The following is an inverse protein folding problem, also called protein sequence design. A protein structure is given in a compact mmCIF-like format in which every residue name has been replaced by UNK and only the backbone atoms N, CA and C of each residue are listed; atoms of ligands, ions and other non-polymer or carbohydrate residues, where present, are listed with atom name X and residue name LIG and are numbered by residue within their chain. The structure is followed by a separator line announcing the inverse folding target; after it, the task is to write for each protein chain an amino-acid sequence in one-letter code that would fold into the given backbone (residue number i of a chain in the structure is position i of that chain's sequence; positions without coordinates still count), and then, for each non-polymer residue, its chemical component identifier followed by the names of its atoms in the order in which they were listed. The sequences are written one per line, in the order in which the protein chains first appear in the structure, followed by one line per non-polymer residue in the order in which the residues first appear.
data_IF_856947156945
#
_entry.id   IF_856947156945
#
_cell.length_a   1.000
_cell.length_b   1.000
_cell.length_c   1.000
_cell.angle_alpha   90.00
_cell.angle_beta   90.00
_cell.angle_gamma   90.00
#
_symmetry.space_group_name_H-M   'P 1'
#
loop_
_entity.id
_entity.type
_entity.pdbx_description
1 polymer ?
#
# COMPACT_ATOMS: atom_id res chain seq x y z
N UNK A 1 -17.52 -55.86 59.53
CA UNK A 1 -19.08 -54.88 59.51
C UNK A 1 -19.04 -53.28 58.92
N UNK A 2 -17.79 -53.32 58.14
CA UNK A 2 -16.87 -52.14 57.25
C UNK A 2 -16.98 -52.01 56.30
N UNK A 3 -17.52 -53.09 55.25
CA UNK A 3 -17.26 -53.08 53.92
C UNK A 3 -18.67 -52.23 53.03
N UNK A 4 -19.40 -52.90 53.72
CA UNK A 4 -21.16 -52.65 53.58
C UNK A 4 -21.51 -50.95 53.69
N UNK A 5 -20.61 -50.03 54.57
CA UNK A 5 -20.50 -48.61 54.81
C UNK A 5 -20.16 -47.86 53.49
N UNK A 6 -19.43 -48.10 53.04
CA UNK A 6 -18.20 -47.69 52.06
C UNK A 6 -19.28 -47.70 50.62
N UNK A 7 -19.68 -48.67 50.14
CA UNK A 7 -20.41 -48.83 48.79
C UNK A 7 -21.60 -47.79 48.98
N UNK A 8 -22.75 -47.93 49.90
CA UNK A 8 -23.43 -46.85 50.21
C UNK A 8 -23.59 -45.71 50.16
N UNK A 9 -22.02 -44.93 50.67
CA UNK A 9 -21.75 -43.24 50.49
C UNK A 9 -21.41 -43.37 49.32
N UNK A 10 -20.24 -44.04 48.33
CA UNK A 10 -19.77 -44.19 47.04
C UNK A 10 -21.10 -44.27 46.09
N UNK A 11 -22.19 -45.19 46.14
CA UNK A 11 -23.54 -44.53 45.71
C UNK A 11 -24.61 -43.65 45.73
N UNK A 12 -24.19 -42.42 47.01
CA UNK A 12 -24.85 -41.58 47.24
C UNK A 12 -23.89 -40.23 46.53
N UNK A 13 -22.63 -40.64 46.52
CA UNK A 13 -22.32 -39.52 45.95
C UNK A 13 -22.01 -39.50 44.67
N UNK A 14 -22.21 -40.15 43.71
CA UNK A 14 -22.58 -40.47 42.24
C UNK A 14 -23.68 -40.49 41.87
N UNK A 15 -24.65 -40.04 42.52
CA UNK A 15 -26.21 -39.79 42.59
C UNK A 15 -26.11 -37.97 42.79
N UNK A 16 -25.69 -37.63 43.44
CA UNK A 16 -25.21 -36.18 43.41
C UNK A 16 -25.09 -35.39 42.82
N UNK A 17 -23.41 -35.70 42.06
CA UNK A 17 -22.87 -35.16 40.95
C UNK A 17 -23.45 -35.46 39.46
N UNK A 18 -24.99 -36.26 39.30
CA UNK A 18 -25.75 -36.25 37.96
C UNK A 18 -26.86 -35.33 37.49
N UNK A 19 -27.29 -34.83 39.16
CA UNK A 19 -28.14 -33.75 38.95
C UNK A 19 -27.72 -32.11 38.77
N UNK A 20 -26.58 -31.80 38.92
CA UNK A 20 -25.83 -30.16 37.77
C UNK A 20 -25.83 -30.06 36.96
N UNK A 21 -26.13 -31.05 35.89
CA UNK A 21 -25.98 -31.30 34.55
C UNK A 21 -27.38 -30.10 33.82
N UNK A 22 -27.81 -29.53 34.12
CA UNK A 22 -29.01 -28.56 33.10
C UNK A 22 -29.29 -27.18 33.79
N UNK A 23 -27.86 -26.31 34.03
CA UNK A 23 -28.83 -25.02 33.87
C UNK A 23 -28.12 -24.52 32.20
N UNK A 24 -28.23 -24.98 31.38
CA UNK A 24 -28.12 -24.25 30.29
C UNK A 24 -29.63 -23.62 30.18
N UNK A 25 -29.63 -22.30 30.59
CA UNK A 25 -30.41 -21.43 30.12
C UNK A 25 -30.40 -21.89 28.53
N UNK A 26 -31.44 -22.28 27.70
CA UNK A 26 -31.64 -22.25 26.26
C UNK A 26 -32.23 -19.95 25.95
N UNK A 27 -31.23 -19.59 26.21
CA UNK A 27 -31.02 -17.95 25.84
C UNK A 27 -31.28 -17.98 24.57
N UNK A 28 -32.66 -18.00 24.05
CA UNK A 28 -32.72 -17.14 23.04
C UNK A 28 -32.14 -16.52 22.39
N UNK A 29 -31.31 -16.20 21.16
CA UNK A 29 -30.02 -15.42 21.02
C UNK A 29 -30.81 -14.59 20.34
N UNK A 30 -31.58 -13.32 20.58
CA UNK A 30 -31.86 -12.68 19.88
C UNK A 30 -31.16 -12.20 18.46
N UNK A 31 -31.76 -12.09 17.06
CA UNK A 31 -30.32 -11.65 16.42
C UNK A 31 -30.05 -10.58 16.98
N UNK A 32 -29.15 -10.19 16.59
CA UNK A 32 -28.38 -9.04 17.15
C UNK A 32 -28.11 -8.41 16.00
N UNK A 33 -29.35 -7.70 15.29
CA UNK A 33 -29.32 -6.89 14.28
C UNK A 33 -28.46 -5.26 14.26
N UNK A 34 -27.67 -5.68 14.10
CA UNK A 34 -26.31 -4.70 13.98
C UNK A 34 -27.14 -3.45 13.46
N UNK A 35 -27.48 -2.38 13.36
CA UNK A 35 -27.73 -1.11 12.63
C UNK A 35 -26.83 -1.29 11.76
N UNK A 36 -27.40 -1.47 10.11
CA UNK A 36 -26.56 -1.64 9.09
C UNK A 36 -25.22 -0.44 8.72
N UNK A 37 -24.38 -0.29 9.26
CA UNK A 37 -23.01 0.57 9.84
C UNK A 37 -23.02 1.06 8.12
N UNK A 38 -24.19 0.83 7.11
CA UNK A 38 -23.85 1.76 5.79
C UNK A 38 -24.34 2.94 5.83
N UNK A 39 -23.79 3.44 6.59
CA UNK A 39 -23.60 5.49 6.46
C UNK A 39 -22.75 5.73 5.01
N UNK A 40 -23.30 5.61 4.26
CA UNK A 40 -23.19 6.03 2.46
C UNK A 40 -21.43 6.43 2.95
N UNK A 41 -20.59 5.26 2.02
CA UNK A 41 -18.86 5.62 2.29
C UNK A 41 -19.33 6.51 1.32
N UNK A 42 -18.51 8.28 1.56
CA UNK A 42 -18.19 8.92 0.99
C UNK A 42 -17.24 8.63 -0.64
N UNK A 43 -17.68 8.49 -1.18
CA UNK A 43 -16.63 8.30 -2.54
C UNK A 43 -15.60 9.58 -2.66
N UNK A 44 -14.36 9.00 -2.43
CA UNK A 44 -13.10 9.92 -2.99
C UNK A 44 -12.37 9.28 -4.05
N UNK A 45 -11.47 10.26 -4.99
CA UNK A 45 -10.37 9.60 -5.34
C UNK A 45 -9.37 9.43 -4.69
N UNK A 46 -9.12 9.89 -3.37
CA UNK A 46 -7.60 9.44 -2.93
C UNK A 46 -8.16 8.05 -1.76
N UNK A 47 -7.27 7.27 -2.36
CA UNK A 47 -7.62 5.67 -1.92
C UNK A 47 -6.98 5.49 -0.85
N UNK A 48 -5.74 6.13 -0.77
CA UNK A 48 -4.88 5.79 0.19
C UNK A 48 -4.13 7.46 0.78
N UNK A 49 -4.41 8.02 1.75
CA UNK A 49 -3.99 8.71 2.48
C UNK A 49 -2.54 8.77 3.43
N UNK A 50 -1.39 8.91 3.58
CA UNK A 50 -0.05 8.46 4.47
C UNK A 50 0.27 9.74 5.04
N UNK A 51 -0.10 11.17 5.80
CA UNK A 51 0.78 11.73 6.09
C UNK A 51 1.49 11.44 7.36
N UNK A 52 2.01 10.81 7.65
CA UNK A 52 2.78 10.09 8.75
C UNK A 52 2.97 11.01 10.27
N UNK A 53 2.20 11.59 10.68
CA UNK A 53 1.80 12.29 12.02
C UNK A 53 2.63 11.15 13.26
N UNK A 54 3.41 10.73 13.17
CA UNK A 54 4.25 9.45 14.30
C UNK A 54 3.22 8.24 14.19
N UNK A 55 2.43 8.07 12.92
CA UNK A 55 1.58 7.31 12.59
C UNK A 55 2.00 6.34 11.27
N UNK A 56 1.17 5.52 10.82
CA UNK A 56 1.30 4.89 9.62
C UNK A 56 -0.05 4.67 9.02
N UNK A 57 -0.95 5.21 9.60
CA UNK A 57 -2.38 4.88 9.59
C UNK A 57 -3.08 5.47 8.39
N UNK A 58 -3.67 4.59 7.54
CA UNK A 58 -4.29 5.38 6.27
C UNK A 58 -5.67 6.50 6.95
N UNK A 59 -5.26 7.23 6.58
CA UNK A 59 -6.25 8.83 6.64
C UNK A 59 -7.00 9.17 5.69
N UNK A 60 -7.17 8.57 4.69
CA UNK A 60 -8.03 8.68 3.73
C UNK A 60 -9.64 7.71 3.96
N UNK A 61 -10.93 8.26 3.34
CA UNK A 61 -12.49 7.19 3.67
C UNK A 61 -11.98 5.99 3.59
N UNK A 62 -10.61 5.18 3.01
CA UNK A 62 -11.20 3.57 2.71
C UNK A 62 -10.56 2.91 3.74
N UNK A 63 -9.73 3.54 4.92
CA UNK A 63 -8.44 2.98 6.43
C UNK A 63 -8.49 1.48 5.61
N UNK A 64 -7.58 1.46 5.01
CA UNK A 64 -6.59 0.40 4.01
C UNK A 64 -6.06 -0.47 5.77
N UNK A 65 -5.93 -1.62 5.21
CA UNK A 65 -5.30 -1.99 7.13
C UNK A 65 -3.62 -1.75 6.70
N UNK A 66 -3.25 -1.01 7.69
CA UNK A 66 -1.89 -0.97 7.49
C UNK A 66 -0.82 -1.71 8.49
N UNK A 67 0.28 -2.16 7.87
CA UNK A 67 0.98 -2.92 8.36
C UNK A 67 2.98 -2.32 8.37
N UNK A 68 3.65 -2.58 9.31
CA UNK A 68 5.02 -2.18 8.66
C UNK A 68 5.58 -3.45 8.68
N UNK A 69 6.92 -3.44 7.44
CA UNK A 69 8.28 -4.99 7.95
C UNK A 69 9.31 -3.76 8.82
N UNK A 70 9.54 -4.41 9.35
CA UNK A 70 10.63 -3.56 10.49
C UNK A 70 10.19 -2.78 11.07
N UNK A 71 11.09 -1.83 12.02
CA UNK A 71 11.28 -1.22 12.99
C UNK A 71 11.12 0.12 12.20
N UNK A 72 10.06 1.28 11.94
CA UNK A 72 9.36 2.53 11.38
C UNK A 72 9.84 3.22 12.27
N UNK A 73 10.21 4.61 12.26
CA UNK A 73 10.55 5.57 12.95
C UNK A 73 10.56 7.09 12.22
N UNK A 74 9.63 7.98 12.14
CA UNK A 74 9.44 9.30 12.34
C UNK A 74 10.91 10.49 12.60
N UNK A 75 10.64 11.94 12.13
CA UNK A 75 11.19 12.71 11.87
C UNK A 75 10.53 13.59 11.48
N UNK A 76 11.18 15.10 11.45
CA UNK A 76 10.60 16.23 10.77
C UNK A 76 10.45 16.28 9.61
N UNK A 77 8.77 15.76 9.49
CA UNK A 77 8.41 16.33 7.45
C UNK A 77 8.16 17.72 6.71
N UNK A 78 8.04 17.72 5.47
CA UNK A 78 7.90 19.26 5.23
C UNK A 78 6.20 19.71 5.63
N UNK A 79 5.62 18.85 6.71
CA UNK A 79 4.32 19.16 7.15
C UNK A 79 3.81 18.14 8.21
N UNK A 80 4.44 19.18 9.62
CA UNK A 80 4.65 17.80 10.65
C UNK A 80 5.76 16.76 10.60
N UNK A 81 5.16 15.64 10.35
CA UNK A 81 6.52 14.34 10.62
C UNK A 81 6.36 13.97 9.70
N UNK A 82 7.22 12.91 8.86
CA UNK A 82 7.34 12.09 7.97
C UNK A 82 7.68 10.73 8.52
N UNK A 83 7.59 9.73 7.81
CA UNK A 83 8.15 8.75 7.80
C UNK A 83 9.94 8.26 7.59
N UNK A 84 10.09 8.05 8.33
CA UNK A 84 11.81 7.43 7.90
C UNK A 84 12.66 6.46 7.42
N UNK A 85 12.58 5.91 6.14
CA UNK A 85 12.84 4.54 5.94
C UNK A 85 14.51 4.32 6.53
N UNK A 86 14.90 3.00 6.67
CA UNK A 86 15.97 2.23 6.00
C UNK A 86 15.67 1.20 5.10
N UNK A 87 16.72 0.43 4.51
CA UNK A 87 17.25 -0.84 3.62
C UNK A 87 16.34 -2.14 4.40
N UNK A 88 15.61 -1.92 5.73
CA UNK A 88 15.18 -3.06 6.17
C UNK A 88 13.54 -2.92 6.92
N UNK A 89 13.18 -1.25 6.14
CA UNK A 89 12.17 -0.97 7.28
C UNK A 89 11.03 -0.93 5.18
N UNK A 90 9.68 -0.91 5.36
CA UNK A 90 9.04 -0.16 4.92
C UNK A 90 7.31 -0.56 5.79
N UNK A 91 6.64 0.10 4.41
CA UNK A 91 4.91 -0.18 4.77
C UNK A 91 4.03 -0.76 4.24
N UNK A 92 3.10 -2.02 3.93
CA UNK A 92 2.19 -2.99 3.79
C UNK A 92 0.85 -1.79 3.80
N UNK A 93 0.00 -1.67 2.52
CA UNK A 93 -1.61 -1.31 2.75
C UNK A 93 -1.96 -2.49 2.34
N UNK A 94 -3.05 -3.17 2.92
CA UNK A 94 -3.66 -4.09 3.05
C UNK A 94 -4.80 -3.58 2.14
N UNK A 95 -5.63 -3.97 1.03
CA UNK A 95 -6.83 -3.14 0.27
C UNK A 95 -8.17 -3.91 0.87
N UNK A 96 -9.21 -3.11 1.61
CA UNK A 96 -10.25 -3.34 1.95
C UNK A 96 -10.65 -4.40 1.35
N UNK A 97 -11.47 -5.03 1.58
CA UNK A 97 -12.29 -6.44 0.84
C UNK A 97 -13.69 -5.80 -0.38
N UNK A 98 -14.14 -4.37 0.11
CA UNK A 98 -15.07 -3.99 -0.66
C UNK A 98 -14.52 -2.77 -2.22
N UNK A 99 -12.97 -2.85 -1.61
CA UNK A 99 -12.18 -2.06 -3.22
C UNK A 99 -11.85 -3.32 -3.96
N UNK A 100 -11.42 -4.95 -3.79
CA UNK A 100 -11.10 -6.08 -4.40
C UNK A 100 -11.41 -5.45 -5.67
N UNK A 101 -12.54 -5.48 -6.13
CA UNK A 101 -13.29 -5.16 -7.42
C UNK A 101 -12.47 -4.30 -8.19
N UNK A 102 -12.48 -2.86 -7.55
CA UNK A 102 -12.68 -1.80 -8.04
C UNK A 102 -10.48 -1.12 -8.57
N UNK A 103 -10.11 -1.60 -7.13
CA UNK A 103 -8.11 -1.53 -7.58
C UNK A 103 -8.12 -2.46 -8.47
N UNK A 104 -8.62 -3.35 -9.06
CA UNK A 104 -8.15 -4.25 -10.34
C UNK A 104 -8.33 -3.46 -11.71
N UNK A 105 -9.22 -2.53 -11.69
CA UNK A 105 -10.26 -1.81 -12.73
C UNK A 105 -9.65 -0.46 -12.39
N UNK A 106 -8.69 0.13 -12.27
CA UNK A 106 -8.33 1.43 -11.32
C UNK A 106 -8.65 2.39 -12.99
N UNK A 107 -8.82 1.79 -14.67
CA UNK A 107 -8.36 2.66 -14.98
C UNK A 107 -7.01 4.22 -15.59
N UNK A 108 -7.08 4.76 -14.62
CA UNK A 108 -6.47 5.54 -14.62
C UNK A 108 -5.78 5.42 -12.78
N UNK A 109 -4.49 6.42 -12.66
CA UNK A 109 -4.23 6.27 -11.31
C UNK A 109 -2.83 7.56 -10.92
N UNK A 110 -2.87 7.72 -9.53
CA UNK A 110 -2.08 8.91 -9.41
C UNK A 110 -0.95 8.75 -8.30
N UNK A 111 0.17 8.26 -8.17
CA UNK A 111 0.94 8.42 -6.77
C UNK A 111 1.52 9.59 -6.66
N UNK A 112 1.42 10.59 -5.46
CA UNK A 112 2.30 11.50 -4.93
C UNK A 112 2.56 11.58 -4.18
N UNK A 113 3.43 12.63 -3.57
CA UNK A 113 4.01 12.26 -2.17
C UNK A 113 5.48 13.29 -2.09
N UNK A 114 5.71 13.73 -1.27
CA UNK A 114 6.81 14.47 -0.59
C UNK A 114 8.21 13.29 -0.39
N UNK A 115 9.36 13.83 -0.83
CA UNK A 115 10.56 12.99 -0.55
C UNK A 115 11.61 13.76 -0.35
N UNK A 116 12.42 12.92 0.41
CA UNK A 116 14.10 13.65 0.65
C UNK A 116 14.77 12.29 0.93
N UNK A 117 15.87 12.30 -0.18
CA UNK A 117 16.86 10.50 -0.13
C UNK A 117 17.97 11.53 -0.72
N UNK A 118 18.89 11.16 -0.49
CA UNK A 118 20.37 11.68 -0.82
C UNK A 118 20.66 10.54 -2.27
N UNK A 119 21.86 10.75 -3.01
CA UNK A 119 22.08 9.47 -4.14
C UNK A 119 21.81 8.30 -3.70
N UNK A 120 21.31 7.37 -4.43
CA UNK A 120 21.44 6.11 -3.77
C UNK A 120 22.15 5.11 -4.36
N UNK A 121 22.84 4.00 -3.76
CA UNK A 121 23.81 3.69 -3.84
C UNK A 121 23.47 1.71 -4.42
N UNK A 122 22.46 1.46 -4.85
CA UNK A 122 21.52 0.47 -5.05
C UNK A 122 20.01 0.82 -6.11
N UNK A 123 19.05 -0.07 -6.44
CA UNK A 123 17.67 0.85 -7.07
C UNK A 123 16.78 0.66 -5.69
N UNK A 124 16.52 1.74 -5.22
CA UNK A 124 15.07 2.14 -4.26
C UNK A 124 13.49 1.50 -4.82
N UNK A 125 13.12 0.91 -4.30
CA UNK A 125 11.39 0.72 -4.15
C UNK A 125 10.99 1.79 -3.55
N UNK A 126 10.12 2.78 -4.16
CA UNK A 126 8.85 3.62 -3.52
C UNK A 126 7.91 3.34 -3.44
N UNK A 127 6.95 2.81 -4.74
CA UNK A 127 6.05 2.33 -4.48
C UNK A 127 5.29 1.06 -5.36
N UNK A 128 4.67 0.09 -5.12
CA UNK A 128 4.13 -1.28 -5.28
C UNK A 128 3.03 -1.39 -5.25
N UNK A 129 1.88 -1.62 -6.42
CA UNK A 129 0.63 -2.54 -6.56
C UNK A 129 1.33 -3.65 -6.46
N UNK A 130 1.53 -4.72 -6.05
CA UNK A 130 2.14 -5.97 -6.09
C UNK A 130 0.77 -7.00 -7.47
N UNK A 131 1.85 -7.60 -8.02
CA UNK A 131 1.25 -9.12 -8.86
C UNK A 131 2.04 -9.84 -8.21
N UNK A 132 1.14 -10.85 -7.25
CA UNK A 132 1.62 -12.14 -6.55
C UNK A 132 2.37 -12.98 -7.14
N UNK A 133 2.03 -13.22 -8.86
CA UNK A 133 2.24 -14.29 -9.55
C UNK A 133 3.66 -14.24 -10.23
N UNK A 134 3.92 -12.54 -10.63
CA UNK A 134 4.98 -12.32 -11.55
C UNK A 134 6.31 -11.82 -10.81
N UNK A 135 7.46 -11.56 -10.88
CA UNK A 135 8.42 -11.06 -10.97
C UNK A 135 8.09 -9.08 -10.37
N UNK A 136 7.84 -8.67 -11.60
CA UNK A 136 7.63 -7.11 -10.81
C UNK A 136 6.19 -6.65 -10.27
N UNK A 137 5.50 -5.87 -10.06
CA UNK A 137 4.03 -5.73 -9.81
C UNK A 137 3.25 -5.62 -10.98
N UNK A 138 2.03 -5.25 -10.09
CA UNK A 138 0.98 -4.29 -11.94
C UNK A 138 1.44 -3.32 -11.76
N UNK A 139 2.39 -2.43 -10.90
CA UNK A 139 2.84 -0.97 -11.03
C UNK A 139 3.64 -0.92 -10.17
N UNK A 140 4.55 -0.24 -10.67
CA UNK A 140 6.00 -0.05 -10.02
C UNK A 140 6.35 1.15 -10.23
N UNK A 141 7.02 2.12 -9.06
CA UNK A 141 7.32 3.02 -8.98
C UNK A 141 8.87 2.89 -8.31
N UNK A 142 9.85 2.97 -8.84
CA UNK A 142 11.10 2.56 -8.14
C UNK A 142 12.34 4.00 -8.89
N UNK A 143 13.20 4.16 -8.24
CA UNK A 143 14.51 5.30 -8.82
C UNK A 143 16.25 4.38 -8.55
N UNK A 144 16.69 4.47 -10.18
CA UNK A 144 18.42 4.28 -9.37
C UNK A 144 18.76 5.95 -9.59
N UNK A 145 20.13 6.07 -10.11
CA UNK A 145 21.12 7.19 -9.96
C UNK A 145 21.64 6.72 -11.42
N UNK A 146 22.27 8.15 -12.24
CA UNK A 146 22.67 8.11 -13.25
C UNK A 146 24.13 8.90 -13.10
N UNK A 147 25.07 8.78 -11.98
CA UNK A 147 26.07 9.11 -11.26
C UNK A 147 25.85 10.41 -11.20
N UNK A 148 25.00 11.32 -11.58
CA UNK A 148 25.08 12.49 -10.75
C UNK A 148 24.61 12.43 -9.38
N UNK A 149 24.95 13.30 -8.49
CA UNK A 149 24.41 13.91 -7.21
C UNK A 149 23.36 13.95 -6.89
N UNK A 150 22.52 14.68 -8.06
CA UNK A 150 21.69 15.90 -8.24
C UNK A 150 20.61 15.03 -8.63
N UNK A 151 20.33 14.00 -9.55
CA UNK A 151 19.76 13.61 -11.21
C UNK A 151 19.29 11.77 -10.12
N UNK A 152 17.98 11.99 -10.29
CA UNK A 152 17.47 10.31 -9.68
C UNK A 152 16.74 9.97 -11.54
N UNK A 153 17.03 8.59 -11.20
CA UNK A 153 16.29 7.94 -12.61
C UNK A 153 15.33 7.32 -12.29
N UNK A 154 14.34 7.76 -12.27
CA UNK A 154 13.30 7.04 -12.00
C UNK A 154 12.90 6.04 -12.99
N UNK A 155 12.20 4.65 -13.07
CA UNK A 155 11.47 3.90 -13.00
C UNK A 155 9.94 3.73 -13.09
N UNK A 156 9.34 3.55 -14.04
CA UNK A 156 7.66 3.09 -13.83
C UNK A 156 7.77 1.61 -14.68
N UNK A 157 7.33 0.39 -14.06
CA UNK A 157 6.75 -0.72 -14.20
C UNK A 157 5.44 -0.55 -14.40
N UNK A 158 4.66 -0.87 -15.17
CA UNK A 158 2.94 -0.94 -15.78
C UNK A 158 2.86 -2.44 -16.20
N UNK A 159 2.28 -3.14 -15.81
CA UNK A 159 1.69 -4.27 -16.42
C UNK A 159 0.08 -4.32 -16.39
N UNK A 160 -0.65 -4.63 -17.25
CA UNK A 160 -1.84 -4.14 -17.62
C UNK A 160 -2.31 -5.60 -18.59
N UNK A 161 -3.77 -5.81 -18.08
CA UNK A 161 -4.32 -6.85 -18.11
C UNK A 161 -5.91 -6.56 -18.96
N UNK A 162 -5.75 -6.08 -20.01
CA UNK A 162 -6.92 -5.90 -21.01
C UNK A 162 -7.68 -7.32 -21.67
N UNK A 163 -9.03 -6.33 -21.99
CA UNK A 163 -9.41 -7.78 -22.42
C UNK A 163 -9.17 -8.16 -23.68
N UNK A 164 -8.27 -7.35 -24.62
CA UNK A 164 -7.31 -7.61 -25.51
C UNK A 164 -6.04 -8.14 -25.19
N UNK A 165 -5.75 -8.00 -24.27
CA UNK A 165 -3.96 -8.14 -23.63
C UNK A 165 -4.02 -8.87 -22.58
N UNK A 166 -3.69 -10.05 -22.00
CA UNK A 166 -3.50 -10.39 -20.84
C UNK A 166 -2.51 -9.89 -19.83
N UNK A 167 -1.24 -9.63 -20.58
CA UNK A 167 0.35 -9.13 -20.21
C UNK A 167 0.68 -8.12 -20.99
N UNK A 168 0.69 -6.90 -21.28
CA UNK A 168 1.29 -5.84 -21.82
C UNK A 168 1.75 -4.77 -20.72
N UNK A 169 2.97 -5.33 -20.78
CA UNK A 169 4.29 -5.01 -20.02
C UNK A 169 4.90 -3.82 -20.86
N UNK A 170 4.86 -2.69 -19.85
CA UNK A 170 5.70 -1.73 -20.13
C UNK A 170 6.56 -0.60 -19.31
N UNK A 171 7.81 0.10 -19.79
CA UNK A 171 8.71 0.69 -18.89
C UNK A 171 8.37 2.15 -19.36
N UNK A 172 8.96 2.75 -18.31
CA UNK A 172 8.76 4.69 -18.54
C UNK A 172 9.95 4.55 -17.65
N UNK A 173 10.84 5.52 -18.32
CA UNK A 173 12.30 5.71 -17.57
C UNK A 173 12.70 7.78 -18.07
N UNK A 174 12.63 8.21 -16.62
CA UNK A 174 12.89 9.50 -16.98
C UNK A 174 13.79 10.00 -15.90
N UNK A 175 14.94 10.59 -16.38
CA UNK A 175 16.11 11.54 -15.46
C UNK A 175 15.23 12.60 -15.20
N UNK A 176 15.37 12.56 -14.11
CA UNK A 176 14.75 14.28 -13.52
C UNK A 176 15.41 14.59 -12.55
N UNK A 177 16.27 15.98 -12.56
CA UNK A 177 17.08 16.80 -11.72
C UNK A 177 16.38 17.43 -10.66
N UNK A 178 17.67 17.55 -9.47
CA UNK A 178 17.04 17.91 -8.31
C UNK A 178 16.19 17.28 -8.05
N UNK A 179 16.58 15.83 -7.72
CA UNK A 179 15.45 15.15 -6.74
C UNK A 179 16.29 14.76 -5.53
N UNK A 180 17.72 14.32 -5.78
CA UNK A 180 18.81 13.95 -4.76
C UNK A 180 19.27 15.25 -3.98
N UNK A 181 19.45 15.18 -3.18
CA UNK A 181 19.82 15.92 -1.80
C UNK A 181 19.42 15.96 -0.42
N UNK A 182 19.49 17.56 0.22
CA UNK A 182 19.05 17.63 1.31
C UNK A 182 17.82 18.15 1.62
N UNK A 183 17.62 18.67 0.67
CA UNK A 183 15.35 19.13 0.29
C UNK A 183 14.46 18.50 0.23
N UNK A 184 13.42 19.20 0.51
CA UNK A 184 12.35 18.11 0.33
C UNK A 184 11.69 18.36 -1.27
N UNK A 185 11.21 17.10 -2.00
CA UNK A 185 10.93 17.60 -3.17
C UNK A 185 9.72 16.51 -3.68
N UNK A 186 8.46 17.58 -3.99
CA UNK A 186 7.22 16.98 -3.92
C UNK A 186 7.04 16.26 -5.77
N UNK A 187 6.84 14.97 -5.56
CA UNK A 187 7.08 14.18 -6.75
C UNK A 187 5.54 13.68 -6.86
N UNK A 188 4.95 13.58 -8.28
CA UNK A 188 3.66 12.91 -8.66
C UNK A 188 3.86 12.09 -9.95
N UNK A 189 3.32 11.08 -10.09
CA UNK A 189 3.70 9.89 -10.80
C UNK A 189 1.98 9.68 -11.56
N UNK A 190 1.57 10.52 -12.72
CA UNK A 190 -0.28 10.15 -13.11
C UNK A 190 0.20 9.61 -14.03
N UNK A 191 -0.73 8.38 -14.26
CA UNK A 191 -1.04 7.66 -15.42
C UNK A 191 -2.61 8.15 -15.76
N UNK A 192 -2.89 9.16 -17.30
CA UNK A 192 -4.08 8.72 -17.71
C UNK A 192 -4.40 7.78 -18.47
N UNK A 193 -5.28 7.20 -18.62
CA UNK A 193 -5.98 5.51 -19.40
C UNK A 193 -6.60 6.07 -20.69
N UNK A 194 -7.55 7.20 -20.48
CA UNK A 194 -8.36 7.76 -21.56
C UNK A 194 -6.94 8.11 -22.64
N UNK A 195 -6.17 8.61 -22.57
CA UNK A 195 -5.50 8.98 -23.36
C UNK A 195 -3.42 8.00 -23.50
N UNK A 196 -3.34 7.06 -22.74
CA UNK A 196 -2.16 6.33 -22.48
C UNK A 196 -1.31 7.69 -21.88
N UNK A 197 -1.46 8.14 -21.16
CA UNK A 197 -0.04 9.58 -21.17
C UNK A 197 0.16 9.13 -19.56
N UNK A 198 1.29 9.49 -19.58
CA UNK A 198 2.49 8.93 -18.14
C UNK A 198 2.71 10.11 -18.04
N UNK A 199 2.95 11.52 -17.02
CA UNK A 199 3.32 12.57 -16.57
C UNK A 199 3.99 12.60 -15.86
N UNK A 200 5.32 13.41 -15.48
CA UNK A 200 5.78 13.58 -14.14
C UNK A 200 5.86 14.89 -13.77
N UNK A 201 5.14 15.03 -12.70
CA UNK A 201 5.46 16.34 -12.06
C UNK A 201 6.74 16.12 -10.52
N UNK A 202 7.58 17.44 -11.16
CA UNK A 202 8.74 17.72 -9.93
C UNK A 202 8.27 19.17 -9.10
N UNK A 203 7.92 19.38 -7.77
CA UNK A 203 7.46 20.83 -7.29
C UNK A 203 6.40 21.63 -7.91
N UNK A 204 5.32 20.55 -8.28
CA UNK A 204 3.84 21.08 -9.26
C UNK A 204 4.39 21.38 -10.62
N UNK A 205 5.28 21.16 -11.40
CA UNK A 205 5.87 21.13 -12.92
C UNK A 205 5.80 20.18 -13.27
N UNK A 206 5.28 20.19 -14.37
CA UNK A 206 5.80 18.97 -15.39
C UNK A 206 7.06 18.61 -15.86
N UNK A 207 7.71 17.66 -15.50
CA UNK A 207 9.17 17.43 -16.27
C UNK A 207 9.06 16.33 -16.89
N UNK A 208 8.52 15.07 -17.39
CA UNK A 208 8.27 14.14 -18.17
C UNK A 208 6.60 13.96 -18.15
N UNK A 209 7.12 13.48 -20.24
CA UNK A 209 5.68 13.26 -20.15
C UNK A 209 6.26 12.35 -21.37
N UNK A 210 5.29 10.67 -21.26
CA UNK A 210 5.04 9.62 -22.28
C UNK A 210 4.31 9.25 -22.79
N UNK A 211 3.77 8.95 -23.80
CA UNK A 211 2.46 8.38 -24.11
C UNK A 211 2.89 6.58 -24.54
N UNK A 212 1.89 5.69 -24.01
CA UNK A 212 2.14 4.30 -24.48
C UNK A 212 0.88 3.93 -25.11
N UNK A 213 1.59 4.54 -26.42
CA UNK A 213 0.86 4.43 -27.62
C UNK A 213 -0.54 3.09 -27.52
N UNK A 214 -1.48 2.63 -27.71
CA UNK A 214 -2.94 1.46 -26.89
C UNK A 214 -2.53 0.97 -25.99
N UNK A 215 -2.27 1.60 -24.81
CA UNK A 215 -2.31 0.97 -23.65
C UNK A 215 -3.49 1.02 -22.67
N UNK A 216 -4.10 2.02 -23.18
CA UNK A 216 -5.69 2.35 -22.84
C UNK A 216 -5.79 2.41 -20.92
N UNK A 217 -6.90 1.52 -20.68
CA UNK A 217 -7.32 1.92 -19.02
C UNK A 217 -6.44 0.75 -18.56
N UNK A 218 -5.97 1.22 -17.09
CA UNK A 218 -5.28 0.09 -16.05
C UNK A 218 -6.00 -1.07 -15.89
N UNK A 219 -6.27 -2.49 -16.08
CA UNK A 219 -6.88 -3.34 -15.52
C UNK A 219 -5.39 -4.21 -14.70
N UNK A 220 -5.46 -4.51 -13.82
CA UNK A 220 -4.57 -5.44 -12.91
C UNK A 220 -5.29 -6.84 -12.52
N UNK A 221 -4.09 -8.02 -12.53
CA UNK A 221 -4.81 -9.35 -11.80
C UNK A 221 -3.70 -9.64 -10.64
N UNK A 222 -3.88 -10.85 -10.11
CA UNK A 222 -3.61 -11.11 -8.80
C UNK A 222 -3.05 -10.45 -8.22
N UNK A 223 -3.66 -9.69 -7.90
CA UNK A 223 -3.79 -8.44 -7.00
C UNK A 223 -3.14 -8.63 -5.64
N UNK A 224 -1.87 -7.92 -4.94
CA UNK A 224 -1.75 -8.23 -3.56
C UNK A 224 -1.73 -7.25 -2.63
N UNK A 225 -1.00 -6.95 -1.73
CA UNK A 225 -1.46 -6.09 -0.61
C UNK A 225 -0.13 -5.03 -1.16
N UNK A 226 -0.47 -3.66 -0.88
CA UNK A 226 0.42 -2.83 -1.76
C UNK A 226 1.89 -2.17 -0.70
N UNK A 227 2.88 -1.92 -1.39
CA UNK A 227 3.95 -1.17 -0.76
C UNK A 227 4.53 0.11 -0.79
N UNK A 228 4.66 0.58 0.03
CA UNK A 228 5.22 1.94 0.46
C UNK A 228 6.83 1.89 0.54
N UNK A 229 7.95 2.25 -0.08
CA UNK A 229 9.19 2.27 0.32
C UNK A 229 9.58 0.87 -0.14
N UNK A 230 9.22 0.11 -0.91
CA UNK A 230 9.58 -1.08 -1.06
C UNK A 230 9.37 -1.43 -2.50
N UNK A 231 10.43 -2.33 -3.14
CA UNK A 231 9.82 -3.84 -4.37
C UNK A 231 9.03 -4.72 -3.78
N UNK A 232 7.50 -5.07 -4.40
CA UNK A 232 7.29 -6.19 -3.69
C UNK A 232 8.24 -7.18 -3.18
N UNK A 233 8.92 -7.64 -4.03
CA UNK A 233 10.08 -8.41 -4.01
C UNK A 233 11.21 -8.41 -2.54
N UNK A 234 10.98 -7.35 -2.09
CA UNK A 234 12.04 -6.99 -1.27
C UNK A 234 11.67 -6.88 0.14
N UNK A 235 10.42 -7.46 0.46
CA UNK A 235 9.51 -7.30 1.43
C UNK A 235 10.28 -8.56 2.18
N UNK A 236 9.60 -9.20 3.75
CA UNK A 236 9.44 -10.33 4.34
C UNK A 236 8.13 -10.94 5.06
N UNK A 237 7.65 -11.59 4.69
CA UNK A 237 7.82 -12.18 2.92
C UNK A 237 7.84 -11.64 2.03
N UNK A 238 8.09 -11.96 0.91
CA UNK A 238 7.88 -11.58 -0.11
C UNK A 238 6.48 -11.67 -0.96
N UNK A 239 5.82 -10.31 -1.81
CA UNK A 239 4.58 -10.44 -1.69
C UNK A 239 4.40 -10.94 -3.09
N UNK A 240 4.97 -11.75 -3.83
CA UNK A 240 5.47 -12.24 -4.63
C UNK A 240 5.74 -13.57 -5.19
N UNK A 241 5.11 -14.45 -5.80
CA UNK A 241 5.80 -15.65 -6.02
C UNK A 241 6.68 -16.02 -6.91
N UNK A 242 6.92 -14.70 -7.63
CA UNK A 242 7.80 -14.86 -8.77
C UNK A 242 9.08 -14.74 -8.63
N UNK A 243 9.56 -13.78 -7.49
CA UNK A 243 10.93 -13.28 -7.12
C UNK A 243 10.72 -13.24 -5.49
N UNK A 244 12.21 -13.56 -4.90
CA UNK A 244 12.72 -12.97 -3.79
C UNK A 244 13.42 -11.67 -4.06
N UNK A 245 14.29 -11.27 -2.16
CA UNK A 245 14.78 -10.15 -2.59
C UNK A 245 16.14 -9.99 -3.17
N UNK A 246 16.30 -9.08 -4.15
CA UNK A 246 17.67 -9.21 -5.04
C UNK A 246 18.83 -8.41 -4.88
N UNK A 247 19.77 -8.48 -4.91
CA UNK A 247 21.00 -8.07 -4.20
C UNK A 247 21.49 -6.68 -4.65
N UNK A 248 20.82 -6.25 -6.18
CA UNK A 248 20.49 -4.85 -6.43
C UNK A 248 19.79 -3.62 -6.46
N UNK A 249 18.64 -4.44 -5.45
CA UNK A 249 17.43 -3.80 -5.09
C UNK A 249 17.36 -3.20 -3.70
N UNK A 250 16.86 -2.55 -2.98
CA UNK A 250 16.67 -2.42 -1.51
C UNK A 250 15.39 -1.45 -1.51
N UNK A 251 14.85 -1.44 -0.04
CA UNK A 251 13.80 -0.85 0.08
C UNK A 251 14.58 0.84 0.61
N UNK A 252 13.23 1.64 0.14
CA UNK A 252 13.78 3.33 0.34
C UNK A 252 14.09 3.75 1.45
N UNK A 253 15.83 4.00 1.27
CA UNK A 253 15.93 4.53 2.87
C UNK A 253 16.09 5.95 3.24
N UNK A 254 14.91 6.85 2.11
CA UNK A 254 14.61 8.05 1.95
C UNK A 254 13.26 8.34 3.61
N UNK A 255 13.44 9.51 3.17
CA UNK A 255 12.17 9.89 4.07
C UNK A 255 10.52 10.31 3.09
N UNK A 256 9.80 9.74 3.51
CA UNK A 256 8.98 10.00 2.90
C UNK A 256 7.77 10.69 3.59
N UNK A 257 6.60 11.60 3.02
CA UNK A 257 5.62 12.71 3.54
C UNK A 257 4.64 12.81 2.96
N UNK A 258 3.42 12.89 3.11
CA UNK A 258 2.19 13.20 2.91
C UNK A 258 1.42 12.40 1.47
N UNK A 259 2.36 11.19 1.55
CA UNK A 259 1.97 10.04 0.67
C UNK A 259 0.44 9.80 -0.05
N UNK A 260 0.06 9.69 -1.10
CA UNK A 260 -1.08 9.68 -1.45
C UNK A 260 -1.16 8.72 -3.02
N UNK A 261 -2.48 8.18 -2.95
CA UNK A 261 -2.90 7.22 -3.89
C UNK A 261 -4.61 7.58 -4.56
N UNK A 262 -4.37 8.07 -5.89
CA UNK A 262 -5.66 8.13 -6.25
C UNK A 262 -5.55 7.37 -7.47
N UNK A 263 -7.12 6.83 -7.70
CA UNK A 263 -7.88 6.16 -8.57
C UNK A 263 -8.15 6.95 -10.11
N UNK A 264 -7.34 7.85 -10.20
CA UNK A 264 -7.20 8.79 -11.80
C UNK A 264 -6.81 9.64 -11.60
N UNK A 265 -6.59 9.89 -13.10
CA UNK A 265 -5.57 11.47 -13.49
C UNK A 265 -5.94 12.28 -12.79
N UNK A 266 -5.09 12.85 -11.13
CA UNK A 266 -5.54 14.36 -11.24
C UNK A 266 -4.80 15.68 -12.13
N UNK A 267 -5.64 16.30 -11.84
CA UNK A 267 -5.09 17.63 -12.91
C UNK A 267 -3.50 18.40 -12.59
N UNK A 268 -3.09 18.62 -13.43
CA UNK A 268 -1.84 19.88 -13.18
C UNK A 268 -1.96 20.95 -12.06
N UNK A 269 -3.26 21.23 -12.06
CA UNK A 269 -3.68 22.47 -10.92
C UNK A 269 -3.87 21.92 -9.87
N UNK A 270 -4.81 20.40 -9.50
CA UNK A 270 -4.30 19.87 -8.21
C UNK A 270 -2.96 19.48 -8.00
N UNK A 271 -1.85 18.93 -9.07
CA UNK A 271 -0.68 18.90 -8.54
C UNK A 271 0.03 20.18 -7.58
N UNK A 272 -0.28 21.35 -8.62
CA UNK A 272 0.26 22.60 -8.22
C UNK A 272 -0.11 22.99 -6.71
N UNK A 273 -1.12 22.79 -6.62
CA UNK A 273 -2.12 22.99 -4.81
C UNK A 273 -1.56 21.84 -3.94
N UNK A 274 -1.34 20.65 -3.92
CA UNK A 274 -0.50 19.65 -3.29
C UNK A 274 0.51 20.15 -3.12
N UNK A 275 1.62 20.68 -3.70
CA UNK A 275 2.82 20.80 -3.58
C UNK A 275 3.25 22.38 -3.39
N UNK A 276 1.91 23.53 -3.49
CA UNK A 276 2.38 25.13 -3.09
C UNK A 276 1.58 24.66 -1.15
N UNK A 277 0.68 23.51 -1.00
CA UNK A 277 0.20 23.02 0.75
C UNK A 277 0.74 22.81 1.31
N UNK A 278 1.91 21.68 0.39
CA UNK A 278 3.00 20.94 1.42
C UNK A 278 1.82 19.64 1.57
N UNK A 279 1.63 19.31 0.92
CA UNK A 279 0.57 18.08 0.47
C UNK A 279 1.23 17.19 -0.39
#
# INVERSE_FOLDING_TARGET
MTMKRYINLLLAFCVSTLTLQSCFQDMDHPAFDYPDSSAPKVFSPMKLFLPFENDMRDKSNYTFLMSAGGDITYTDGINGQAYQGTKDTYLLARVPAYLTDSIPDLGSCTVAFWMKTTRNTSAYGVFSIPNTKTFWGNFDIYLENTSSETQAFFKMHLYNCTSVKDNDERWVEAKIDNVFGTEWVHMAFVYDGSNSMVTIYRNGESVFTKELPGYGKLKFKDLGTFAIGAFQFSTKPSLTEGAGAQSWASNFPGQLDQFRFYDRAISASDIKQLYSGKE
#
